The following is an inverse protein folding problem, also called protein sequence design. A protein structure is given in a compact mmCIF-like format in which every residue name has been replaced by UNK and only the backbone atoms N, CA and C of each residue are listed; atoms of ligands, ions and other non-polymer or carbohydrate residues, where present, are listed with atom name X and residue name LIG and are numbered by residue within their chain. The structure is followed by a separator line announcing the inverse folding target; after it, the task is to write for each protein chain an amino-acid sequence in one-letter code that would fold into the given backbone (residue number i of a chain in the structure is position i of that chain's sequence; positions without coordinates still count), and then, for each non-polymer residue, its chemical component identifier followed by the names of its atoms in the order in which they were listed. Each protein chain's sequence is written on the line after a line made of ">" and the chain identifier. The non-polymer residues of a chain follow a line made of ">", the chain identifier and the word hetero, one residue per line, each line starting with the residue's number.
data_IF_581026571355
#
_entry.id   IF_581026571355
#
_cell.length_a   1.000
_cell.length_b   1.000
_cell.length_c   1.000
_cell.angle_alpha   90.00
_cell.angle_beta   90.00
_cell.angle_gamma   90.00
#
_symmetry.space_group_name_H-M   'P 1'
#
loop_
_entity.id
_entity.type
_entity.pdbx_description
1 polymer ?
#
# COMPACT_ATOMS: atom_id res chain seq x y z
N UNK A 1 6.67 -10.24 3.62
CA UNK A 1 6.03 -9.79 2.25
C UNK A 1 4.81 -10.15 2.25
N UNK A 2 3.98 -11.36 2.13
CA UNK A 2 2.62 -11.97 2.22
C UNK A 2 1.89 -11.35 3.31
N UNK A 3 2.86 -12.07 4.48
CA UNK A 3 2.12 -11.46 5.74
C UNK A 3 1.92 -10.21 6.05
N UNK A 4 3.21 -9.04 5.46
CA UNK A 4 2.67 -8.00 6.12
C UNK A 4 1.61 -7.45 5.20
N UNK A 5 0.89 -7.79 3.99
CA UNK A 5 -0.06 -7.36 3.36
C UNK A 5 -1.06 -7.83 3.47
N UNK A 6 -1.77 -9.09 4.27
CA UNK A 6 -2.77 -9.79 5.09
C UNK A 6 -2.59 -9.21 6.53
N UNK A 7 -1.47 -8.76 7.21
CA UNK A 7 -1.41 -8.19 8.28
C UNK A 7 -1.93 -6.43 8.54
N UNK A 8 -1.73 -5.95 6.91
CA UNK A 8 -1.82 -4.57 7.32
C UNK A 8 -3.62 -4.55 6.71
N UNK A 9 -4.10 -5.61 5.79
CA UNK A 9 -5.69 -5.99 5.47
C UNK A 9 -6.27 -5.99 6.69
N UNK A 10 -5.89 -7.04 7.55
CA UNK A 10 -6.54 -7.45 8.58
C UNK A 10 -6.50 -6.31 9.70
N UNK A 11 -5.46 -5.45 10.15
CA UNK A 11 -6.07 -4.13 10.88
C UNK A 11 -6.87 -3.56 10.20
N UNK A 12 -6.89 -3.09 8.41
CA UNK A 12 -7.42 -2.00 8.34
C UNK A 12 -9.01 -2.63 8.00
N UNK A 13 -9.50 -4.03 8.60
CA UNK A 13 -10.61 -4.29 8.24
C UNK A 13 -11.10 -4.33 9.48
N UNK A 14 -10.12 -4.41 10.67
CA UNK A 14 -10.95 -4.34 12.33
C UNK A 14 -11.35 -2.80 12.37
N UNK A 15 -10.22 -1.44 11.86
CA UNK A 15 -10.62 -0.41 11.85
C UNK A 15 -12.35 -0.14 11.47
N UNK A 16 -12.21 -0.66 9.90
CA UNK A 16 -13.39 -0.10 9.27
C UNK A 16 -14.54 -0.55 9.85
N UNK A 17 -14.83 -1.55 10.67
CA UNK A 17 -15.33 -2.59 11.43
C UNK A 17 -15.77 -1.91 12.36
N UNK A 18 -14.74 -1.30 13.52
CA UNK A 18 -15.18 -0.50 14.38
C UNK A 18 -15.80 0.91 14.59
N UNK A 19 -15.04 1.77 13.38
CA UNK A 19 -15.24 3.07 12.84
C UNK A 19 -17.36 3.11 12.80
N UNK A 20 -17.25 1.95 11.84
CA UNK A 20 -18.53 1.37 11.27
C UNK A 20 -19.80 0.61 12.42
N UNK A 21 -19.50 -0.03 13.11
CA UNK A 21 -20.14 0.13 14.18
C UNK A 21 -20.80 1.20 14.87
N UNK A 22 -19.67 1.80 15.64
CA UNK A 22 -19.97 2.89 16.11
C UNK A 22 -20.96 4.13 15.52
N UNK A 23 -20.39 4.15 14.16
CA UNK A 23 -21.50 5.30 13.54
C UNK A 23 -22.55 4.53 13.84
N UNK A 24 -23.14 3.66 13.58
CA UNK A 24 -24.49 2.89 13.80
C UNK A 24 -25.08 2.77 15.09
N UNK A 25 -23.56 2.37 16.48
CA UNK A 25 -24.31 2.68 17.39
C UNK A 25 -25.01 3.80 17.98
N UNK A 26 -23.76 5.17 17.13
CA UNK A 26 -24.92 6.66 17.43
C UNK A 26 -25.86 6.83 16.66
N UNK A 27 -26.09 6.26 15.70
CA UNK A 27 -27.60 5.95 14.95
C UNK A 27 -28.96 5.94 15.69
N UNK A 28 -28.40 4.44 16.71
CA UNK A 28 -29.04 3.34 17.52
C UNK A 28 -29.36 4.23 18.97
N UNK A 29 -28.49 5.32 19.68
CA UNK A 29 -28.52 5.89 20.56
C UNK A 29 -29.27 7.22 20.19
N UNK A 30 -29.04 8.13 18.80
CA UNK A 30 -30.34 9.10 18.42
C UNK A 30 -31.42 8.87 18.44
N UNK A 31 -32.24 7.36 18.19
CA UNK A 31 -33.18 7.15 17.87
C UNK A 31 -33.64 6.78 18.48
N UNK A 32 -32.75 6.31 19.91
CA UNK A 32 -33.36 6.01 21.32
C UNK A 32 -33.61 7.06 22.44
N UNK A 33 -33.18 8.21 22.12
CA UNK A 33 -33.23 9.56 22.50
C UNK A 33 -34.63 9.89 22.52
N UNK A 34 -34.78 10.19 20.45
CA UNK A 34 -36.16 11.20 20.17
C UNK A 34 -37.36 10.00 20.44
N UNK A 35 -37.47 8.64 20.56
CA UNK A 35 -38.27 7.77 21.09
C UNK A 35 -38.83 8.32 22.49
N UNK A 36 -37.59 8.98 23.24
CA UNK A 36 -37.65 9.06 24.64
C UNK A 36 -38.37 10.70 25.05
N UNK A 37 -38.29 11.28 23.75
CA UNK A 37 -38.90 12.60 24.01
C UNK A 37 -40.44 12.87 23.54
N UNK A 38 -40.77 13.53 24.51
CA UNK A 38 -42.62 13.69 24.26
C UNK A 38 -42.65 15.31 24.25
N UNK A 39 -43.51 15.89 22.93
CA UNK A 39 -44.14 15.12 22.00
C UNK A 39 -42.51 14.83 20.94
N UNK A 40 -42.77 13.66 20.12
CA UNK A 40 -42.04 13.16 19.29
C UNK A 40 -42.78 13.20 17.71
N UNK A 41 -42.73 13.59 16.66
CA UNK A 41 -43.45 13.39 15.27
C UNK A 41 -42.91 12.34 14.57
N UNK A 42 -43.63 11.83 13.76
CA UNK A 42 -43.64 10.79 12.99
C UNK A 42 -42.46 11.07 12.22
N UNK A 43 -42.63 12.35 11.52
CA UNK A 43 -41.57 12.87 10.66
C UNK A 43 -40.19 12.81 11.15
N UNK A 44 -39.78 13.08 12.10
CA UNK A 44 -38.59 12.79 12.98
C UNK A 44 -38.30 11.84 12.93
N UNK A 45 -39.31 10.61 13.22
CA UNK A 45 -38.82 9.21 13.54
C UNK A 45 -38.36 8.29 12.10
N UNK A 46 -39.17 8.99 11.08
CA UNK A 46 -38.98 8.29 9.90
C UNK A 46 -37.63 9.23 8.98
N UNK A 47 -37.06 10.01 9.53
CA UNK A 47 -36.08 10.55 9.40
C UNK A 47 -34.72 10.11 9.78
N UNK A 48 -34.59 9.38 10.79
CA UNK A 48 -33.98 8.66 12.04
C UNK A 48 -33.44 7.22 11.67
N UNK A 49 -35.03 7.15 11.20
CA UNK A 49 -35.01 5.60 10.47
C UNK A 49 -34.19 5.57 9.29
N UNK A 50 -34.48 6.42 7.92
CA UNK A 50 -33.80 6.37 7.06
C UNK A 50 -32.30 6.85 7.27
N UNK A 51 -32.09 7.81 8.06
CA UNK A 51 -30.58 7.98 8.38
C UNK A 51 -30.31 6.38 8.67
N UNK A 52 -30.90 5.58 9.80
CA UNK A 52 -30.02 4.17 10.21
C UNK A 52 -29.78 3.07 9.27
N UNK A 53 -30.60 3.31 8.66
CA UNK A 53 -30.65 2.05 7.20
C UNK A 53 -29.50 2.74 6.36
N UNK A 54 -29.05 4.03 6.16
CA UNK A 54 -28.08 4.64 5.17
C UNK A 54 -26.86 4.17 5.58
N UNK A 55 -26.72 4.15 7.05
CA UNK A 55 -25.82 3.93 8.47
C UNK A 55 -25.26 2.68 7.68
N UNK A 56 -26.21 1.37 8.17
CA UNK A 56 -26.45 -0.06 8.19
C UNK A 56 -26.21 -0.36 6.35
N UNK A 57 -26.67 0.24 5.88
CA UNK A 57 -25.83 -0.55 4.31
C UNK A 57 -24.98 0.23 3.74
N UNK A 58 -24.27 1.34 4.41
CA UNK A 58 -22.45 1.95 4.19
C UNK A 58 -21.76 1.25 4.89
N UNK A 59 -21.84 0.22 5.97
CA UNK A 59 -21.16 -0.46 7.38
C UNK A 59 -21.39 -1.79 6.54
N UNK A 60 -22.71 -2.44 5.95
CA UNK A 60 -22.51 -3.70 5.41
C UNK A 60 -21.85 -3.52 3.68
N UNK A 61 -21.81 -2.50 2.94
CA UNK A 61 -20.97 -2.15 2.03
C UNK A 61 -19.12 -2.45 2.36
N UNK A 62 -19.06 -1.32 3.06
CA UNK A 62 -17.30 -1.42 3.98
C UNK A 62 -16.71 -2.34 4.61
N UNK A 63 -17.63 -3.24 5.04
CA UNK A 63 -17.48 -4.35 5.95
C UNK A 63 -17.16 -5.29 5.22
N UNK A 64 -18.32 -5.55 3.96
CA UNK A 64 -17.63 -6.40 2.52
C UNK A 64 -16.52 -6.21 1.76
N UNK A 65 -15.85 -5.28 1.64
CA UNK A 65 -15.22 -5.28 0.90
C UNK A 65 -13.62 -5.18 1.53
N UNK A 66 -13.78 -5.01 2.75
CA UNK A 66 -12.69 -4.68 3.44
C UNK A 66 -12.09 -6.78 4.16
N UNK A 67 -13.64 -7.77 4.46
CA UNK A 67 -13.36 -9.20 4.41
C UNK A 67 -13.29 -9.40 3.10
N UNK A 68 -13.65 -8.64 2.23
CA UNK A 68 -12.99 -9.11 0.69
C UNK A 68 -11.15 -9.05 0.43
N UNK A 69 -11.06 -7.90 0.92
CA UNK A 69 -9.73 -8.03 0.43
C UNK A 69 -8.80 -8.58 1.82
N UNK A 70 -9.20 -8.58 3.23
CA UNK A 70 -8.35 -9.35 4.19
C UNK A 70 -8.36 -11.30 3.36
N UNK A 71 -9.55 -11.63 2.97
CA UNK A 71 -9.35 -13.15 2.73
C UNK A 71 -8.90 -13.26 1.27
N UNK A 72 -8.92 -12.46 0.25
CA UNK A 72 -7.48 -12.72 -0.50
C UNK A 72 -6.20 -12.55 -0.22
N UNK A 73 -5.79 -11.60 0.75
CA UNK A 73 -4.75 -11.53 1.31
C UNK A 73 -4.24 -12.90 1.92
N UNK A 74 -5.27 -13.37 2.92
CA UNK A 74 -4.94 -15.01 3.48
C UNK A 74 -4.81 -15.76 2.31
N UNK A 75 -5.72 -16.42 1.34
CA UNK A 75 -5.78 -16.91 0.35
C UNK A 75 -4.36 -17.02 -0.57
N UNK A 76 -3.57 -15.72 -0.80
CA UNK A 76 -2.90 -15.72 -1.27
C UNK A 76 -1.11 -16.37 0.13
N UNK A 77 -1.34 -16.11 1.06
CA UNK A 77 -0.41 -16.86 1.98
C UNK A 77 -0.75 -18.51 2.30
N UNK A 78 -1.76 -18.56 2.02
CA UNK A 78 -2.34 -20.29 1.90
C UNK A 78 -1.72 -21.00 0.95
N UNK A 79 -2.08 -20.17 -0.42
CA UNK A 79 -1.42 -20.92 -1.55
C UNK A 79 0.49 -20.87 -1.36
N UNK A 80 0.66 -20.28 -1.29
CA UNK A 80 2.16 -20.15 -1.07
C UNK A 80 2.70 -21.41 0.16
N UNK A 81 1.97 -21.59 1.25
CA UNK A 81 2.10 -22.59 2.23
C UNK A 81 2.09 -23.84 1.82
N UNK A 82 0.38 -24.10 0.75
CA UNK A 82 0.44 -25.56 0.48
C UNK A 82 1.54 -25.67 -0.95
N UNK A 83 1.88 -24.66 -1.20
CA UNK A 83 3.10 -24.86 -2.43
C UNK A 83 4.38 -25.08 -1.41
N UNK A 84 4.69 -24.58 -0.55
CA UNK A 84 5.54 -25.34 0.15
C UNK A 84 5.78 -26.76 0.58
N UNK A 85 4.51 -27.06 1.56
CA UNK A 85 3.54 -28.11 1.81
C UNK A 85 4.06 -29.37 0.49
N UNK A 86 3.85 -28.91 -0.43
CA UNK A 86 3.89 -30.12 -1.68
C UNK A 86 5.35 -30.43 -1.65
N UNK A 87 6.28 -29.27 -1.19
CA UNK A 87 7.49 -30.16 -1.83
C UNK A 87 7.86 -30.83 -0.34
N UNK A 88 7.44 -30.42 0.99
CA UNK A 88 8.13 -31.20 1.84
C UNK A 88 7.71 -32.75 2.51
N UNK A 89 6.14 -32.75 1.51
CA UNK A 89 5.46 -34.08 1.74
C UNK A 89 6.28 -35.07 0.54
N UNK A 90 6.98 -34.63 -0.65
CA UNK A 90 7.47 -35.53 -1.68
C UNK A 90 8.63 -35.91 -1.39
N UNK A 91 9.51 -35.01 0.03
CA UNK A 91 10.53 -34.96 0.33
C UNK A 91 11.13 -36.69 1.83
N UNK A 92 9.79 -36.14 2.30
CA UNK A 92 9.35 -37.59 3.12
C UNK A 92 8.87 -39.01 2.88
N UNK A 93 8.47 -38.57 1.31
CA UNK A 93 7.99 -40.29 0.98
C UNK A 93 9.62 -40.94 0.57
N UNK A 94 9.21 -41.88 0.42
CA UNK A 94 10.42 -43.12 -0.52
C UNK A 94 10.80 -42.48 -1.78
N UNK A 95 12.00 -42.20 -2.09
CA UNK A 95 12.24 -42.22 -3.51
C UNK A 95 11.45 -43.37 -4.80
N UNK A 96 10.68 -42.88 -5.05
CA UNK A 96 9.59 -43.79 -6.30
C UNK A 96 9.96 -42.82 -7.49
N UNK A 97 10.02 -43.75 -8.64
CA UNK A 97 10.28 -42.50 -10.23
C UNK A 97 8.82 -41.79 -9.67
N UNK A 98 7.48 -41.57 -9.33
CA UNK A 98 6.53 -40.73 -9.19
C UNK A 98 6.93 -39.68 -8.36
N UNK A 99 7.36 -39.48 -7.43
CA UNK A 99 8.29 -38.88 -6.37
C UNK A 99 9.04 -37.67 -7.12
N UNK A 100 9.65 -38.81 -7.67
CA UNK A 100 10.56 -37.78 -8.47
C UNK A 100 10.10 -36.99 -9.45
N UNK A 101 9.35 -36.96 -10.36
CA UNK A 101 8.32 -36.62 -11.17
C UNK A 101 7.73 -34.76 -10.57
N UNK A 102 7.36 -35.65 -9.56
CA UNK A 102 6.02 -34.55 -8.93
C UNK A 102 7.41 -33.56 -8.11
N UNK A 103 8.38 -34.10 -7.42
CA UNK A 103 9.69 -32.79 -7.59
C UNK A 103 10.35 -32.22 -8.61
N UNK A 104 10.06 -32.35 -9.60
CA UNK A 104 10.98 -32.08 -10.85
C UNK A 104 9.72 -30.73 -11.24
N UNK A 105 8.38 -31.30 -11.27
CA UNK A 105 7.52 -30.19 -11.44
C UNK A 105 7.20 -28.92 -10.44
N UNK A 106 7.28 -29.35 -9.55
CA UNK A 106 7.45 -28.46 -8.19
C UNK A 106 8.90 -27.24 -8.25
N UNK A 107 10.10 -28.20 -8.84
CA UNK A 107 11.31 -27.49 -9.00
C UNK A 107 11.25 -26.49 -10.31
N UNK A 108 10.64 -26.94 -11.33
CA UNK A 108 10.13 -26.03 -12.76
C UNK A 108 8.79 -25.07 -11.73
N UNK A 109 7.95 -24.87 -11.28
CA UNK A 109 7.41 -23.79 -10.80
C UNK A 109 8.27 -23.31 -10.04
N UNK A 110 9.02 -23.79 -9.18
CA UNK A 110 9.95 -23.13 -8.45
C UNK A 110 11.19 -21.96 -9.03
N UNK A 111 11.53 -22.61 -9.91
CA UNK A 111 12.63 -21.98 -10.80
C UNK A 111 11.33 -20.63 -11.59
N UNK A 112 10.44 -20.95 -12.03
CA UNK A 112 9.49 -20.22 -12.79
C UNK A 112 9.37 -18.79 -12.31
N UNK A 113 9.10 -19.03 -10.82
CA UNK A 113 8.68 -17.77 -9.70
C UNK A 113 10.15 -17.36 -9.09
N UNK A 114 11.46 -17.80 -9.33
CA UNK A 114 12.39 -17.45 -9.26
C UNK A 114 12.59 -16.16 -10.18
N UNK A 115 12.34 -16.65 -11.35
CA UNK A 115 12.92 -15.83 -12.63
C UNK A 115 11.37 -14.57 -12.58
N UNK A 116 10.44 -14.76 -12.00
CA UNK A 116 9.30 -13.33 -12.26
C UNK A 116 9.97 -12.86 -11.34
N UNK A 117 10.21 -13.41 -10.15
CA UNK A 117 11.13 -12.38 -8.86
C UNK A 117 12.24 -11.47 -9.59
N UNK A 118 13.22 -12.20 -9.76
CA UNK A 118 14.21 -11.75 -10.63
C UNK A 118 13.87 -9.98 -11.86
N UNK A 119 12.83 -11.01 -12.57
CA UNK A 119 12.63 -9.99 -13.57
C UNK A 119 12.12 -8.28 -12.76
N UNK A 120 10.95 -8.84 -11.49
CA UNK A 120 10.51 -7.54 -10.76
C UNK A 120 11.46 -6.84 -10.44
N UNK A 121 12.43 -7.67 -9.78
CA UNK A 121 13.61 -6.62 -9.00
C UNK A 121 14.72 -5.85 -10.18
N UNK A 122 14.70 -6.31 -10.92
CA UNK A 122 15.17 -5.70 -12.75
C UNK A 122 14.54 -4.56 -13.30
N UNK A 123 13.38 -4.23 -12.70
CA UNK A 123 12.31 -3.40 -13.49
C UNK A 123 11.78 -3.86 -14.83
N UNK A 124 12.23 -5.05 -15.06
CA UNK A 124 11.58 -5.87 -16.14
C UNK A 124 10.02 -6.48 -15.94
N UNK A 125 9.28 -5.69 -15.69
CA UNK A 125 7.94 -5.83 -14.95
C UNK A 125 7.05 -6.41 -16.35
N UNK A 126 7.02 -6.24 -17.57
CA UNK A 126 6.04 -6.86 -18.65
C UNK A 126 6.85 -8.44 -19.07
N UNK A 127 7.87 -8.43 -18.74
CA UNK A 127 8.71 -10.10 -18.73
C UNK A 127 7.90 -11.23 -17.71
N UNK A 128 7.76 -10.22 -16.33
CA UNK A 128 7.42 -10.80 -15.15
C UNK A 128 5.95 -10.87 -15.28
N UNK A 129 4.89 -10.39 -15.68
CA UNK A 129 4.08 -10.13 -15.94
C UNK A 129 3.46 -11.47 -16.56
N UNK A 130 4.25 -11.23 -17.88
CA UNK A 130 3.76 -12.26 -19.00
C UNK A 130 4.19 -13.80 -18.62
N UNK A 131 5.61 -13.59 -17.94
CA UNK A 131 5.33 -15.26 -17.30
C UNK A 131 4.77 -15.76 -15.54
N UNK A 132 4.36 -14.53 -15.30
CA UNK A 132 3.08 -14.93 -13.89
C UNK A 132 2.42 -15.21 -14.88
N UNK A 133 1.50 -14.70 -15.88
CA UNK A 133 0.10 -15.15 -16.26
C UNK A 133 0.14 -16.42 -16.93
N UNK A 134 1.54 -16.55 -17.88
CA UNK A 134 1.30 -17.81 -18.89
C UNK A 134 1.78 -19.11 -17.82
N UNK A 135 1.79 -19.15 -16.93
CA UNK A 135 2.20 -20.10 -15.65
C UNK A 135 1.76 -20.23 -14.72
N UNK A 136 0.61 -18.96 -14.52
CA UNK A 136 -0.67 -19.11 -13.12
C UNK A 136 0.04 -18.67 -12.15
N UNK A 137 1.43 -18.22 -11.96
CA UNK A 137 2.10 -18.25 -10.69
C UNK A 137 1.57 -16.81 -10.19
N UNK A 138 1.03 -15.89 -10.07
CA UNK A 138 0.44 -14.41 -9.64
C UNK A 138 0.41 -14.93 -7.80
N UNK A 139 -0.54 -15.72 -7.53
CA UNK A 139 -0.37 -16.02 -6.11
C UNK A 139 0.93 -16.52 -5.58
N UNK A 140 1.57 -17.35 -6.32
CA UNK A 140 3.19 -17.48 -5.57
C UNK A 140 4.33 -16.43 -6.02
N UNK A 141 3.71 -14.96 -6.25
CA UNK A 141 4.74 -14.27 -6.68
C UNK A 141 4.48 -12.83 -6.15
N UNK A 142 5.19 -12.06 -6.45
CA UNK A 142 4.99 -10.08 -5.58
C UNK A 142 4.81 -9.25 -7.22
N UNK A 143 4.42 -9.81 -7.97
CA UNK A 143 4.19 -8.58 -9.17
C UNK A 143 3.10 -7.58 -8.40
N UNK A 144 1.69 -7.94 -8.08
CA UNK A 144 0.85 -6.65 -7.46
C UNK A 144 1.70 -5.78 -6.49
N UNK A 145 2.50 -6.25 -5.65
CA UNK A 145 3.41 -5.89 -4.59
C UNK A 145 4.45 -4.40 -5.26
N UNK A 146 4.96 -5.45 -6.50
CA UNK A 146 5.69 -4.39 -7.54
C UNK A 146 5.42 -3.80 -8.74
N UNK A 147 4.15 -3.81 -9.03
CA UNK A 147 2.93 -2.82 -9.43
C UNK A 147 3.19 -1.51 -8.91
N UNK A 148 2.90 -1.40 -7.56
CA UNK A 148 3.10 -0.05 -6.55
C UNK A 148 3.90 0.12 -7.04
N UNK A 149 5.31 -0.42 -6.82
CA UNK A 149 6.44 0.37 -6.85
C UNK A 149 6.80 0.66 -8.46
N UNK A 150 6.10 0.15 -9.52
CA UNK A 150 6.93 0.24 -10.71
C UNK A 150 6.21 1.61 -11.05
N UNK A 151 4.86 1.73 -10.57
CA UNK A 151 3.71 3.48 -10.72
C UNK A 151 4.32 4.19 -10.41
N UNK A 152 5.32 4.34 -8.89
CA UNK A 152 5.91 5.07 -8.46
C UNK A 152 7.62 5.46 -8.91
N UNK A 153 7.98 4.53 -9.52
CA UNK A 153 8.98 4.85 -10.31
C UNK A 153 8.82 5.39 -11.92
N UNK A 154 7.88 4.93 -12.69
CA UNK A 154 7.93 5.63 -13.63
C UNK A 154 7.18 7.28 -13.46
N UNK A 155 6.57 7.66 -12.35
CA UNK A 155 6.45 9.00 -12.11
C UNK A 155 7.61 9.56 -11.97
N UNK A 156 8.79 9.13 -10.52
CA UNK A 156 9.74 9.58 -10.73
C UNK A 156 10.50 9.87 -12.10
N UNK A 157 10.52 8.68 -12.83
CA UNK A 157 11.45 9.11 -14.26
C UNK A 157 10.76 10.27 -15.11
N UNK A 158 9.28 10.11 -15.09
CA UNK A 158 8.66 10.97 -15.56
C UNK A 158 8.84 12.81 -14.49
N UNK A 159 9.69 12.71 -13.76
CA UNK A 159 9.81 13.89 -12.36
C UNK A 159 8.82 14.32 -11.71
N UNK A 160 7.35 13.34 -11.82
CA UNK A 160 6.62 13.77 -10.97
C UNK A 160 6.76 13.11 -9.38
N UNK A 161 6.50 13.60 -8.56
CA UNK A 161 7.10 12.90 -7.42
C UNK A 161 5.78 12.80 -6.26
N UNK A 162 4.57 13.23 -6.41
CA UNK A 162 3.42 13.32 -5.66
C UNK A 162 3.15 11.80 -4.58
N UNK A 163 2.90 10.84 -5.97
CA UNK A 163 2.58 8.90 -5.80
C UNK A 163 3.95 8.86 -4.63
N UNK A 164 5.61 9.18 -5.49
CA UNK A 164 6.23 9.00 -4.46
C UNK A 164 6.10 9.43 -2.80
N UNK A 165 5.98 10.69 -2.70
CA UNK A 165 5.38 11.30 -1.48
C UNK A 165 4.26 11.05 -0.59
N UNK A 166 3.39 10.15 -1.40
CA UNK A 166 1.83 9.75 -0.66
C UNK A 166 2.51 8.13 -0.16
N UNK A 167 3.49 7.92 -1.40
CA UNK A 167 3.81 6.76 -0.78
C UNK A 167 4.49 6.59 0.60
N UNK A 168 5.39 7.71 0.59
CA UNK A 168 6.14 7.52 2.05
C UNK A 168 5.30 7.98 3.26
N UNK A 169 4.61 9.04 2.61
CA UNK A 169 3.08 9.03 3.90
C UNK A 169 2.90 7.86 4.64
N UNK A 170 2.27 7.18 3.49
CA UNK A 170 1.94 5.32 4.00
C UNK A 170 2.63 4.63 4.75
N UNK A 171 3.69 4.91 4.29
CA UNK A 171 4.72 4.16 5.29
C UNK A 171 5.78 4.46 6.17
N UNK A 172 5.46 6.45 6.48
CA UNK A 172 6.17 7.17 7.47
C UNK A 172 6.71 5.84 8.77
N UNK A 173 6.25 5.45 9.79
CA UNK A 173 6.22 4.75 10.74
C UNK A 173 7.40 3.27 10.22
N UNK A 174 7.31 3.17 9.32
CA UNK A 174 8.16 2.13 8.96
C UNK A 174 9.66 2.98 8.22
N UNK A 175 9.73 3.84 7.31
CA UNK A 175 10.72 4.74 7.19
C UNK A 175 11.56 4.89 8.45
N UNK A 176 10.85 5.93 9.29
CA UNK A 176 11.04 6.17 10.79
C UNK A 176 12.22 4.75 11.30
N UNK A 177 11.71 4.13 11.37
CA UNK A 177 12.46 2.18 11.89
C UNK A 177 13.49 2.22 11.62
N UNK A 178 13.66 2.12 9.80
CA UNK A 178 14.68 2.36 9.09
C UNK A 178 15.77 3.45 8.85
N UNK A 179 15.89 4.21 9.72
CA UNK A 179 16.48 5.79 9.36
C UNK A 179 16.62 6.18 8.01
N UNK A 180 15.15 5.75 7.23
CA UNK A 180 15.30 6.19 5.55
C UNK A 180 15.35 7.89 5.53
N UNK A 181 16.00 8.26 4.97
CA UNK A 181 15.78 9.54 3.89
C UNK A 181 15.46 9.72 2.87
N UNK A 182 14.56 8.66 2.53
CA UNK A 182 13.62 8.45 0.79
C UNK A 182 12.86 9.93 1.08
N UNK A 183 11.83 10.34 2.22
CA UNK A 183 11.16 11.54 1.85
C UNK A 183 12.02 12.75 1.41
N UNK A 184 13.02 12.75 2.19
CA UNK A 184 13.92 14.23 2.07
C UNK A 184 15.01 14.40 0.68
N UNK A 185 14.71 13.11 0.44
CA UNK A 185 15.48 13.17 -1.37
C UNK A 185 14.57 13.50 -1.92
N UNK A 186 12.88 12.99 -1.82
CA UNK A 186 12.18 13.29 -2.76
C UNK A 186 11.63 15.19 -2.64
N UNK A 187 11.88 15.74 -1.28
CA UNK A 187 11.31 16.61 -0.96
C UNK A 187 12.78 17.37 -1.92
N UNK A 188 13.45 17.31 -1.51
CA UNK A 188 14.81 17.77 -2.42
C UNK A 188 14.43 17.74 -3.94
N UNK A 189 14.18 16.88 -4.89
CA UNK A 189 13.25 16.49 -6.06
C UNK A 189 12.46 17.65 -6.02
N UNK A 190 11.41 17.63 -4.99
CA UNK A 190 10.19 19.00 -5.86
C UNK A 190 11.18 20.41 -5.57
N UNK A 191 12.14 20.62 -4.44
CA UNK A 191 12.55 21.94 -4.42
C UNK A 191 13.56 22.37 -5.60
N UNK A 192 14.13 21.47 -6.45
CA UNK A 192 14.75 21.25 -7.08
C UNK A 192 13.90 21.63 -8.95
N UNK A 193 13.26 20.98 -8.95
CA UNK A 193 11.98 21.23 -10.06
C UNK A 193 10.98 22.45 -10.13
N UNK A 194 11.34 22.98 -8.65
CA UNK A 194 10.60 24.43 -8.28
C UNK A 194 11.51 25.55 -8.88
N UNK A 195 13.11 25.31 -8.70
CA UNK A 195 13.86 26.18 -9.36
C UNK A 195 14.26 25.93 -10.54
N UNK A 196 13.97 24.43 -11.11
CA UNK A 196 13.90 24.74 -12.91
C UNK A 196 12.77 25.38 -13.35
N UNK A 197 11.65 25.18 -12.82
CA UNK A 197 10.42 25.89 -12.91
C UNK A 197 10.83 27.59 -13.08
N UNK A 198 11.49 28.20 -12.57
CA UNK A 198 11.79 30.03 -12.12
C UNK A 198 10.90 30.19 -10.67
N UNK A 199 10.23 29.61 -10.52
CA UNK A 199 9.60 29.23 -9.09
C UNK A 199 10.04 29.54 -7.87
N UNK A 200 11.41 30.85 -7.82
CA UNK A 200 12.16 31.17 -6.78
C UNK A 200 11.24 30.83 -5.87
N UNK A 201 10.70 32.36 -5.34
CA UNK A 201 9.57 32.34 -3.90
C UNK A 201 8.83 30.95 -3.47
N UNK A 202 8.47 30.13 -4.41
CA UNK A 202 7.80 29.17 -4.16
C UNK A 202 8.63 28.58 -3.63
N UNK A 203 9.93 27.96 -3.77
CA UNK A 203 10.95 26.92 -3.57
C UNK A 203 11.50 27.66 -2.02
N UNK A 204 11.89 28.63 -2.40
CA UNK A 204 11.99 29.33 -0.40
C UNK A 204 10.58 29.05 0.53
N UNK A 205 9.25 29.53 -0.24
CA UNK A 205 8.47 29.01 0.90
C UNK A 205 8.44 27.45 1.23
N UNK A 206 8.57 26.77 0.04
CA UNK A 206 8.77 25.07 -0.01
C UNK A 206 9.84 25.00 1.18
N UNK A 207 11.14 25.12 0.82
CA UNK A 207 12.37 24.95 1.88
C UNK A 207 11.77 24.98 3.64
N UNK A 208 11.28 25.87 3.64
CA UNK A 208 11.00 26.66 4.84
C UNK A 208 9.96 25.78 5.48
N UNK A 209 8.94 25.15 4.82
CA UNK A 209 8.28 24.23 5.19
C UNK A 209 8.33 23.17 5.52
N UNK A 210 9.46 22.41 4.47
CA UNK A 210 10.30 20.82 4.83
C UNK A 210 11.21 20.77 4.99
N UNK A 211 12.22 21.96 5.35
CA UNK A 211 13.49 21.89 5.63
C UNK A 211 13.67 22.66 7.17
N UNK A 212 13.02 23.05 7.43
CA UNK A 212 12.82 23.35 8.97
C UNK A 212 13.24 22.69 10.27
N UNK A 213 12.93 21.52 10.07
CA UNK A 213 13.36 20.68 10.96
C UNK A 213 14.05 19.28 10.33
N UNK A 214 15.26 19.41 10.39
CA UNK A 214 16.61 18.73 9.13
C UNK A 214 17.47 17.76 10.91
N UNK A 215 17.94 16.71 9.89
CA UNK A 215 18.82 16.08 10.83
C UNK A 215 20.22 16.30 9.98
N UNK A 216 21.21 16.32 11.40
CA UNK A 216 22.63 16.80 11.22
C UNK A 216 23.24 16.48 9.71
N UNK A 217 23.37 15.37 9.05
CA UNK A 217 23.71 14.80 7.98
C UNK A 217 23.00 15.34 6.74
N UNK A 218 21.80 15.90 6.79
CA UNK A 218 21.00 16.43 6.03
C UNK A 218 21.16 18.15 5.51
N UNK A 219 22.29 18.76 6.56
CA UNK A 219 22.28 20.08 6.56
C UNK A 219 23.20 20.30 5.17
N UNK A 220 24.20 19.58 4.94
CA UNK A 220 24.80 20.02 3.33
C UNK A 220 24.20 20.01 2.30
N UNK A 221 23.37 19.12 2.04
CA UNK A 221 22.15 19.08 1.03
C UNK A 221 21.26 20.08 0.95
N UNK A 222 21.06 20.57 2.52
CA UNK A 222 20.20 21.68 1.79
C UNK A 222 20.85 22.78 1.96
N UNK A 223 21.80 23.18 2.19
CA UNK A 223 23.07 24.22 1.78
C UNK A 223 22.80 24.16 0.29
N UNK A 224 23.45 23.53 -0.42
CA UNK A 224 23.33 22.66 -1.73
C UNK A 224 22.04 23.25 -2.75
N UNK A 225 20.98 22.74 -2.20
CA UNK A 225 19.32 23.33 -2.32
C UNK A 225 19.49 24.87 -2.22
N UNK A 226 19.57 25.78 -1.50
CA UNK A 226 19.72 26.67 -1.08
C UNK A 226 20.43 27.54 -2.34
N UNK A 227 21.69 27.25 -2.35
CA UNK A 227 22.76 27.44 -3.21
C UNK A 227 22.21 27.38 -4.18
N UNK A 228 21.42 26.37 -5.40
CA UNK A 228 20.79 27.07 -6.70
C UNK A 228 19.69 27.88 -6.84
N UNK A 229 19.65 28.66 -5.61
CA UNK A 229 18.44 29.80 -5.87
C UNK A 229 19.39 31.21 -6.58
N UNK A 230 20.53 30.93 -5.97
CA UNK A 230 21.61 32.05 -6.43
C UNK A 230 21.89 32.42 -8.08
N UNK A 231 21.87 30.91 -8.57
CA UNK A 231 22.63 30.65 -10.01
C UNK A 231 20.90 30.89 -10.77
N UNK A 232 21.57 31.72 -12.15
CA UNK A 232 20.48 31.22 -13.23
C UNK A 232 20.15 29.86 -13.37
N UNK A 233 18.79 29.48 -14.15
CA UNK A 233 18.42 28.04 -14.34
C UNK A 233 19.16 27.59 -15.40
N UNK A 234 20.10 28.45 -16.30
CA UNK A 234 20.84 27.64 -16.96
C UNK A 234 22.47 27.28 -16.68
N UNK A 235 22.80 27.39 -15.76
CA UNK A 235 24.05 26.79 -15.04
C UNK A 235 24.20 25.62 -14.54
#
# INVERSE_FOLDING_TARGET
>A
VPYEVFNKRYRNAQRVLDVEARQVGSGASELDTATRKEPVTTGEIDTLLGGMVEKLTTMKRKASEAITEEVQAAYVCKKRLEHLKEQAAALAEPTTPQVKTTLNQWRKVRLDRMLVDYFLRNGYYESANKLADARELRDLTNVDIYAAAAEVEAELVSQRTARCLQWCADNKSKLRKLNSNMEFKIRIQEFIELVRDDKRLEAVRYAKKHFSTYEEDQLKDIQHCMGMLAFPKDT
#
